data_IF_809316955870
#
_entry.id   IF_809316955870
#
_cell.length_a   1.000
_cell.length_b   1.000
_cell.length_c   1.000
_cell.angle_alpha   90.00
_cell.angle_beta   90.00
_cell.angle_gamma   90.00
#
_symmetry.space_group_name_H-M   'P 1'
#
loop_
_entity.id
_entity.type
_entity.pdbx_description
1 polymer ?
#
# COMPACT_ATOMS: atom_id res chain seq x y z
N UNK A 1 -29.97 16.72 -15.91
CA UNK A 1 -29.46 15.29 -15.15
C UNK A 1 -29.53 15.26 -14.25
N UNK A 2 -29.62 14.41 -12.97
CA UNK A 2 -29.73 14.19 -11.69
C UNK A 2 -28.31 14.01 -11.12
N UNK A 3 -28.24 14.81 -9.99
CA UNK A 3 -26.64 14.89 -9.78
C UNK A 3 -26.70 13.08 -9.37
N UNK A 4 -25.62 12.52 -9.55
CA UNK A 4 -25.01 11.43 -8.74
C UNK A 4 -24.50 11.76 -7.25
N UNK A 5 -25.03 10.88 -6.07
CA UNK A 5 -24.66 11.24 -4.64
C UNK A 5 -24.43 9.92 -4.77
N UNK A 6 -23.03 9.98 -4.21
CA UNK A 6 -22.56 8.35 -4.10
C UNK A 6 -21.95 8.59 -2.27
N UNK A 7 -22.30 7.49 -1.86
CA UNK A 7 -22.10 7.59 -0.25
C UNK A 7 -21.66 6.16 0.17
N UNK A 8 -21.06 5.23 -1.08
CA UNK A 8 -19.83 4.22 -0.57
C UNK A 8 -18.87 4.41 -0.69
N UNK A 9 -18.46 5.15 0.29
CA UNK A 9 -16.67 5.58 0.26
C UNK A 9 -16.06 4.60 0.95
N UNK A 10 -16.94 3.60 1.83
CA UNK A 10 -15.97 2.71 2.12
C UNK A 10 -15.62 1.50 1.06
N UNK A 11 -16.41 1.71 0.18
CA UNK A 11 -15.93 0.76 -0.96
C UNK A 11 -14.91 0.61 -2.06
N UNK A 12 -14.89 2.55 -2.25
CA UNK A 12 -14.20 3.19 -3.07
C UNK A 12 -14.36 5.02 -3.31
N UNK A 13 -13.06 5.33 -3.55
CA UNK A 13 -13.28 6.54 -3.51
C UNK A 13 -12.81 7.52 -4.82
N UNK A 14 -13.43 8.20 -5.47
CA UNK A 14 -12.33 9.26 -6.48
C UNK A 14 -10.68 9.51 -5.94
N UNK A 15 -10.11 9.44 -7.20
CA UNK A 15 -8.97 10.17 -6.92
C UNK A 15 -8.54 11.04 -6.74
N UNK A 16 -8.03 11.60 -5.82
CA UNK A 16 -8.05 13.71 -6.30
C UNK A 16 -7.36 14.02 -7.44
N UNK A 17 -7.88 15.23 -8.26
CA UNK A 17 -7.38 15.58 -9.31
C UNK A 17 -5.37 15.90 -9.27
N UNK A 18 -5.34 16.56 -7.59
CA UNK A 18 -3.37 16.65 -7.87
C UNK A 18 -2.97 15.67 -7.66
N UNK A 19 -3.58 14.65 -7.03
CA UNK A 19 -2.75 13.09 -7.14
C UNK A 19 -2.70 12.24 -8.44
N UNK A 20 -4.01 12.19 -9.37
CA UNK A 20 -3.72 11.93 -10.38
C UNK A 20 -2.54 12.56 -11.37
N UNK A 21 -2.41 14.12 -11.30
CA UNK A 21 -1.57 14.92 -12.02
C UNK A 21 -0.26 14.75 -11.76
N UNK A 22 0.27 14.34 -10.04
CA UNK A 22 1.39 13.57 -9.93
C UNK A 22 1.77 12.17 -10.46
N UNK A 23 0.88 11.66 -10.00
CA UNK A 23 1.05 10.12 -10.93
C UNK A 23 1.07 9.73 -12.40
N UNK A 24 0.82 10.88 -13.21
CA UNK A 24 0.34 10.50 -14.83
C UNK A 24 1.67 10.90 -15.45
N UNK A 25 2.82 11.44 -14.81
CA UNK A 25 4.76 11.56 -15.58
C UNK A 25 4.81 10.04 -15.43
N UNK A 26 4.52 9.30 -14.49
CA UNK A 26 5.19 7.69 -13.66
C UNK A 26 4.41 7.06 -15.23
N UNK A 27 3.77 6.99 -15.96
CA UNK A 27 2.60 6.24 -17.07
C UNK A 27 4.12 6.72 -18.28
N UNK A 28 4.18 7.85 -18.64
CA UNK A 28 4.65 7.96 -19.94
C UNK A 28 6.27 8.57 -19.94
N UNK A 29 6.59 8.73 -18.84
CA UNK A 29 7.89 9.74 -18.85
C UNK A 29 8.94 8.72 -17.75
N UNK A 30 8.85 8.82 -16.99
CA UNK A 30 9.35 8.09 -15.91
C UNK A 30 8.89 6.81 -15.39
N UNK A 31 8.81 6.26 -16.27
CA UNK A 31 8.37 4.35 -16.25
C UNK A 31 9.71 3.47 -16.08
N UNK A 32 10.81 4.07 -16.03
CA UNK A 32 11.82 3.17 -15.42
C UNK A 32 12.10 2.48 -14.30
N UNK A 33 12.58 1.30 -14.03
CA UNK A 33 11.76 0.25 -13.08
C UNK A 33 13.01 0.66 -11.88
N UNK A 34 12.45 0.76 -11.06
CA UNK A 34 12.86 1.41 -10.01
C UNK A 34 14.68 0.71 -9.08
N UNK A 35 14.32 -0.79 -9.31
CA UNK A 35 15.80 -1.27 -9.14
C UNK A 35 16.23 -1.39 -10.04
N UNK A 36 16.70 -0.71 -10.81
CA UNK A 36 17.28 -0.70 -12.24
C UNK A 36 18.87 0.03 -12.28
N UNK A 37 19.80 -0.64 -12.55
CA UNK A 37 21.16 0.65 -11.91
C UNK A 37 21.43 1.37 -13.58
N UNK A 38 20.50 1.51 -14.08
CA UNK A 38 20.97 2.84 -15.15
C UNK A 38 20.25 3.70 -14.92
N UNK A 39 20.56 4.77 -15.77
CA UNK A 39 19.89 6.48 -15.04
C UNK A 39 18.88 6.62 -15.28
N UNK A 40 18.13 6.26 -16.19
CA UNK A 40 16.79 6.15 -16.79
C UNK A 40 15.67 5.81 -15.10
N UNK A 41 16.34 4.86 -14.84
CA UNK A 41 15.36 4.51 -13.45
C UNK A 41 15.47 5.56 -12.40
N UNK A 42 16.32 6.17 -12.27
CA UNK A 42 16.91 7.16 -11.29
C UNK A 42 15.43 7.92 -10.43
N UNK A 43 14.47 8.47 -11.61
CA UNK A 43 13.87 9.03 -11.20
C UNK A 43 12.70 8.89 -10.28
N UNK A 44 12.24 7.15 -11.33
CA UNK A 44 11.45 6.56 -10.02
C UNK A 44 11.73 5.99 -9.36
N UNK A 45 13.00 5.68 -8.77
CA UNK A 45 13.78 5.13 -7.75
C UNK A 45 13.65 6.45 -6.56
N UNK A 46 14.09 7.69 -6.97
CA UNK A 46 13.81 8.89 -6.18
C UNK A 46 12.47 9.43 -5.46
N UNK A 47 11.20 8.70 -6.73
CA UNK A 47 9.84 8.75 -5.93
C UNK A 47 9.23 7.91 -5.12
N UNK A 48 9.98 6.41 -5.74
CA UNK A 48 9.78 5.53 -4.78
C UNK A 48 9.74 5.36 -3.00
N UNK A 49 11.15 6.09 -3.09
CA UNK A 49 12.21 6.27 -1.43
C UNK A 49 11.69 7.68 -0.93
N UNK A 50 11.29 8.98 -1.75
CA UNK A 50 10.43 9.87 -1.39
C UNK A 50 8.79 9.50 -0.75
N UNK A 51 7.91 8.77 -1.75
CA UNK A 51 7.05 8.26 -1.01
C UNK A 51 6.76 7.49 -0.24
N UNK A 52 7.94 6.71 0.20
CA UNK A 52 8.15 5.96 1.95
C UNK A 52 8.57 6.81 2.53
N UNK A 53 9.39 7.31 2.69
CA UNK A 53 9.57 8.73 3.35
C UNK A 53 7.96 9.40 3.88
N UNK A 54 7.43 9.38 3.24
CA UNK A 54 6.59 10.57 3.57
C UNK A 54 5.10 9.94 4.38
N UNK A 55 5.16 8.62 3.86
CA UNK A 55 4.55 7.58 4.18
C UNK A 55 4.92 7.30 6.17
N UNK A 56 6.05 6.37 6.14
CA UNK A 56 6.95 7.05 7.28
C UNK A 56 6.44 7.43 8.32
N UNK A 57 6.64 8.93 7.77
CA UNK A 57 6.46 10.56 8.58
C UNK A 57 4.95 10.41 8.84
N UNK A 58 3.82 10.28 7.79
CA UNK A 58 2.51 10.14 8.54
C UNK A 58 1.89 9.34 9.73
N UNK A 59 2.37 7.84 9.93
CA UNK A 59 2.58 7.42 10.92
C UNK A 59 3.50 7.32 11.69
N UNK A 60 4.43 7.78 11.61
CA UNK A 60 5.46 8.18 12.95
C UNK A 60 6.81 6.69 13.06
N UNK A 61 6.76 6.04 11.82
CA UNK A 61 7.64 4.97 12.00
C UNK A 61 8.22 5.20 10.89
N UNK A 62 9.86 4.44 10.70
CA UNK A 62 10.88 4.38 10.39
C UNK A 62 10.86 4.00 8.64
N UNK A 63 11.02 4.53 7.77
CA UNK A 63 11.84 4.13 6.27
C UNK A 63 11.36 3.14 6.00
N UNK A 64 12.67 1.82 6.80
CA UNK A 64 13.16 0.87 5.90
C UNK A 64 11.49 -0.14 6.83
N UNK A 65 10.79 0.57 7.63
CA UNK A 65 9.33 -0.42 8.45
C UNK A 65 8.17 -0.42 6.76
N UNK A 66 8.41 0.74 6.10
CA UNK A 66 7.12 0.81 4.87
C UNK A 66 7.38 -0.07 3.70
N UNK A 67 6.86 -1.09 3.69
CA UNK A 67 6.65 -1.90 2.47
C UNK A 67 5.37 -1.78 1.85
N UNK A 68 5.76 -1.28 0.12
CA UNK A 68 4.27 -1.36 -1.00
C UNK A 68 3.83 -2.82 -1.02
N UNK A 69 2.29 -2.81 -0.89
CA UNK A 69 1.90 -4.13 -1.77
C UNK A 69 1.26 -4.28 -2.58
N UNK A 70 0.95 -4.55 -3.30
CA UNK A 70 -0.26 -5.16 -4.62
C UNK A 70 -1.27 -4.63 -4.55
N UNK A 71 -1.95 -4.43 -2.77
CA UNK A 71 -3.08 -4.13 -2.48
C UNK A 71 -3.22 -4.66 -1.24
N UNK A 72 -4.42 -4.18 -0.26
CA UNK A 72 -4.77 -4.50 0.91
C UNK A 72 -4.82 -6.02 1.43
N UNK A 73 -5.35 -6.82 0.25
CA UNK A 73 -5.30 -8.21 0.86
C UNK A 73 -3.81 -9.13 0.78
N UNK A 74 -3.30 -8.71 -0.03
CA UNK A 74 -1.33 -8.91 0.11
C UNK A 74 -1.04 -8.56 1.65
N UNK A 75 -1.40 -7.08 1.72
CA UNK A 75 -0.86 -6.29 2.97
C UNK A 75 -1.37 -7.57 4.30
N UNK A 76 -2.55 -7.71 4.20
CA UNK A 76 -3.36 -8.28 5.34
C UNK A 76 -2.51 -10.08 5.57
N UNK A 77 -2.25 -10.54 4.51
CA UNK A 77 -1.78 -11.98 4.23
C UNK A 77 -0.64 -11.83 4.92
N UNK A 78 0.08 -10.92 4.13
CA UNK A 78 1.43 -10.75 4.88
C UNK A 78 1.93 -10.33 6.52
N UNK A 79 1.17 -10.16 6.90
CA UNK A 79 0.81 -9.54 8.44
C UNK A 79 0.43 -10.62 9.12
N UNK A 80 -0.22 -11.19 8.94
CA UNK A 80 -0.66 -12.08 9.53
C UNK A 80 -0.44 -13.74 9.67
N UNK A 81 0.35 -13.74 7.97
CA UNK A 81 1.00 -14.89 8.42
C UNK A 81 2.70 -14.86 8.41
N UNK A 82 3.50 -13.75 8.58
CA UNK A 82 4.99 -13.74 8.93
C UNK A 82 4.46 -13.20 10.22
N UNK A 83 3.45 -12.64 11.01
CA UNK A 83 3.24 -12.63 12.49
C UNK A 83 2.93 -13.69 13.38
N UNK A 84 2.17 -14.91 12.84
CA UNK A 84 1.81 -16.04 12.81
C UNK A 84 3.47 -17.12 13.02
N UNK A 85 3.76 -16.75 12.14
CA UNK A 85 5.07 -17.56 11.77
C UNK A 85 6.70 -17.08 12.84
N UNK A 86 6.92 -15.67 13.21
CA UNK A 86 7.90 -15.22 13.88
C UNK A 86 7.34 -15.48 15.33
N UNK A 87 5.96 -15.50 15.61
CA UNK A 87 5.75 -15.45 16.79
C UNK A 87 4.98 -17.20 17.53
N UNK A 88 5.01 -17.94 16.39
CA UNK A 88 4.98 -19.21 16.84
C UNK A 88 5.82 -19.65 18.05
N UNK A 89 6.46 -19.75 18.23
CA UNK A 89 7.50 -20.25 19.96
C UNK A 89 6.30 -19.67 21.20
N UNK A 90 5.98 -18.23 20.92
CA UNK A 90 5.05 -17.72 22.22
C UNK A 90 3.45 -17.90 21.76
N UNK A 91 3.34 -18.47 20.86
CA UNK A 91 1.43 -19.16 21.29
C UNK A 91 1.07 -19.05 19.91
N UNK A 92 0.15 -20.07 19.62
CA UNK A 92 -0.60 -20.68 18.39
C UNK A 92 -2.24 -19.55 18.47
N UNK A 93 -2.15 -18.90 19.73
CA UNK A 93 -3.72 -18.20 19.28
C UNK A 93 -3.88 -16.89 18.06
N UNK A 94 -4.92 -16.59 17.36
CA UNK A 94 -5.09 -15.62 17.13
C UNK A 94 -6.49 -15.06 16.97
N UNK A 95 -6.72 -13.92 17.76
CA UNK A 95 -8.49 -13.60 17.74
C UNK A 95 -8.80 -12.56 16.70
N UNK A 96 -10.20 -12.60 15.97
CA UNK A 96 -10.10 -11.50 15.02
C UNK A 96 -11.44 -11.38 15.08
N UNK A 97 -12.38 -10.36 14.72
CA UNK A 97 -13.80 -10.55 14.36
C UNK A 97 -14.67 -11.31 13.60
N UNK A 98 -15.84 -11.16 13.20
CA UNK A 98 -16.60 -12.17 12.36
C UNK A 98 -16.98 -11.10 11.16
N UNK A 99 -16.57 -10.10 11.56
CA UNK A 99 -17.25 -8.81 10.73
C UNK A 99 -16.00 -8.28 9.97
N UNK A 100 -14.89 -9.49 9.56
CA UNK A 100 -13.55 -8.36 9.08
C UNK A 100 -13.65 -8.83 7.71
N UNK A 101 -12.94 -7.95 6.75
CA UNK A 101 -12.53 -8.45 5.11
C UNK A 101 -12.58 -9.80 4.86
N UNK A 102 -13.13 -9.82 3.96
CA UNK A 102 -12.78 -12.08 3.34
C UNK A 102 -11.07 -11.79 3.52
N UNK A 103 -10.30 -11.26 3.22
CA UNK A 103 -8.40 -11.03 3.21
C UNK A 103 -8.13 -11.90 4.66
N UNK A 104 -9.03 -10.99 5.74
CA UNK A 104 -8.70 -11.23 6.83
C UNK A 104 -9.57 -13.03 7.19
N UNK A 105 -10.98 -13.29 6.70
CA UNK A 105 -11.11 -14.27 7.38
C UNK A 105 -10.77 -15.37 6.81
N UNK A 106 -10.38 -15.70 5.34
CA UNK A 106 -9.64 -16.61 4.77
C UNK A 106 -8.41 -16.20 4.46
N UNK A 107 -7.56 -16.38 5.13
CA UNK A 107 -5.95 -16.22 5.55
C UNK A 107 -5.71 -17.28 6.29
#
# INVERSE_FOLDING_TARGET
MAKLIYLDNAATTQVYPEVLDAMLPYFTEYYGNPSAIYSFAGESKKAVDEARTNVAALINARTEDIYFTGGGSESDNWALKATAEAYESKGKHIITSRIEHHAILHT
#
